data_IF_321047549916
#
_entry.id   IF_321047549916
#
_cell.length_a   1.000
_cell.length_b   1.000
_cell.length_c   1.000
_cell.angle_alpha   90.00
_cell.angle_beta   90.00
_cell.angle_gamma   90.00
#
_symmetry.space_group_name_H-M   'P 1'
#
loop_
_entity.id
_entity.type
_entity.pdbx_description
1 polymer ?
#
# COMPACT_ATOMS: atom_id res chain seq x y z
N UNK A 1 -22.92 1.08 -6.02
CA UNK A 1 -23.59 0.11 -5.85
C UNK A 1 -23.31 -1.30 -5.52
N UNK A 2 -24.25 -2.32 -5.55
CA UNK A 2 -24.19 -3.52 -6.12
C UNK A 2 -23.88 -3.95 -7.37
N UNK A 3 -22.86 -4.72 -8.24
CA UNK A 3 -22.40 -5.33 -9.25
C UNK A 3 -22.32 -6.80 -9.46
N UNK A 4 -23.13 -7.61 -10.14
CA UNK A 4 -22.60 -8.66 -10.54
C UNK A 4 -21.50 -9.28 -11.82
N UNK A 5 -20.50 -8.46 -11.53
CA UNK A 5 -19.23 -8.29 -12.68
C UNK A 5 -18.94 -9.52 -13.27
N UNK A 6 -19.27 -10.96 -12.97
CA UNK A 6 -18.69 -11.90 -13.78
C UNK A 6 -19.84 -12.13 -15.47
N UNK A 7 -20.88 -11.32 -15.16
CA UNK A 7 -21.81 -10.73 -16.47
C UNK A 7 -21.26 -9.70 -17.20
N UNK A 8 -19.84 -9.54 -17.23
CA UNK A 8 -19.37 -8.75 -18.36
C UNK A 8 -18.53 -9.18 -19.06
N UNK A 9 -18.64 -9.16 -20.17
CA UNK A 9 -18.18 -10.29 -20.96
C UNK A 9 -16.55 -10.13 -21.47
N UNK A 10 -16.11 -9.28 -20.74
CA UNK A 10 -14.27 -9.16 -20.92
C UNK A 10 -14.54 -10.16 -19.29
N UNK A 11 -14.94 -10.66 -18.43
CA UNK A 11 -14.92 -10.99 -17.23
C UNK A 11 -15.40 -12.56 -17.54
N UNK A 12 -15.85 -13.00 -18.52
CA UNK A 12 -16.33 -14.25 -18.59
C UNK A 12 -15.28 -14.70 -19.77
N UNK A 13 -14.53 -14.13 -20.92
CA UNK A 13 -13.57 -14.35 -21.63
C UNK A 13 -12.33 -14.73 -20.78
N UNK A 14 -11.80 -13.63 -19.35
CA UNK A 14 -10.73 -13.97 -18.94
C UNK A 14 -10.14 -15.24 -17.72
N UNK A 15 -11.79 -15.28 -17.36
CA UNK A 15 -12.14 -16.71 -16.68
C UNK A 15 -11.95 -18.14 -17.67
N UNK A 16 -12.11 -17.65 -18.88
CA UNK A 16 -11.71 -19.11 -19.79
C UNK A 16 -10.34 -19.19 -20.04
N UNK A 17 -9.37 -17.86 -20.13
CA UNK A 17 -8.50 -18.00 -20.04
C UNK A 17 -7.53 -18.11 -18.55
N UNK A 18 -8.39 -18.62 -17.68
CA UNK A 18 -7.55 -18.92 -16.45
C UNK A 18 -7.09 -17.52 -15.62
N UNK A 19 -7.58 -16.38 -16.15
CA UNK A 19 -7.45 -15.33 -15.06
C UNK A 19 -7.85 -14.84 -14.19
N UNK A 20 -7.44 -14.06 -12.91
CA UNK A 20 -8.48 -13.65 -12.14
C UNK A 20 -9.53 -12.74 -12.50
N UNK A 21 -10.72 -12.91 -11.97
CA UNK A 21 -11.74 -12.17 -12.53
C UNK A 21 -12.38 -11.74 -11.00
N UNK A 22 -13.16 -10.11 -11.32
CA UNK A 22 -14.22 -10.38 -10.44
C UNK A 22 -15.54 -11.17 -10.60
N UNK A 23 -15.78 -10.75 -9.50
CA UNK A 23 -17.36 -11.75 -9.56
C UNK A 23 -18.79 -10.96 -8.86
N UNK A 24 -18.43 -10.14 -7.93
CA UNK A 24 -19.12 -9.28 -7.37
C UNK A 24 -18.45 -7.93 -6.75
N UNK A 25 -19.04 -6.55 -6.95
CA UNK A 25 -18.26 -5.39 -6.56
C UNK A 25 -19.86 -4.72 -5.54
N UNK A 26 -19.59 -4.26 -4.16
CA UNK A 26 -20.26 -3.20 -3.72
C UNK A 26 -19.24 -2.36 -3.37
N UNK A 27 -19.86 -1.02 -4.70
CA UNK A 27 -19.25 0.19 -4.29
C UNK A 27 -20.13 1.36 -3.33
N UNK A 28 -19.66 2.42 -2.18
CA UNK A 28 -20.41 3.16 -1.87
C UNK A 28 -20.65 3.85 -2.82
N UNK A 29 -22.00 4.59 -2.77
CA UNK A 29 -21.78 6.05 -3.40
C UNK A 29 -21.48 6.49 -3.15
N UNK A 30 -20.53 7.89 -3.95
CA UNK A 30 -19.23 8.74 -3.78
C UNK A 30 -19.93 9.80 -2.38
N UNK A 31 -19.65 9.76 -1.40
CA UNK A 31 -20.05 10.57 -0.33
C UNK A 31 -19.32 12.39 -0.92
N UNK A 32 -19.85 13.36 -1.41
CA UNK A 32 -19.04 14.70 -1.51
C UNK A 32 -20.27 15.36 -0.77
N UNK A 33 -19.64 15.70 0.32
CA UNK A 33 -20.81 16.85 1.19
C UNK A 33 -19.51 17.81 1.62
N UNK A 34 -20.50 19.20 1.16
CA UNK A 34 -19.76 20.77 1.56
C UNK A 34 -20.80 21.12 2.59
N UNK A 35 -20.12 21.86 3.00
CA UNK A 35 -20.70 22.95 4.13
C UNK A 35 -19.82 23.91 4.00
N UNK A 36 -20.73 25.16 3.57
CA UNK A 36 -19.87 26.83 3.75
C UNK A 36 -20.41 27.62 4.59
N UNK A 37 -19.91 28.85 4.67
CA UNK A 37 -20.68 29.89 5.25
C UNK A 37 -20.06 31.01 4.62
N UNK A 38 -20.70 32.22 4.43
CA UNK A 38 -20.60 33.18 4.04
C UNK A 38 -20.80 35.06 4.86
N UNK A 39 -19.79 35.67 5.19
CA UNK A 39 -20.26 36.49 5.49
C UNK A 39 -19.59 37.90 4.76
N UNK A 40 -20.25 39.01 4.23
CA UNK A 40 -20.01 39.89 3.23
C UNK A 40 -20.73 41.41 3.77
N UNK A 41 -20.46 42.36 3.22
CA UNK A 41 -21.24 43.65 3.02
C UNK A 41 -20.55 44.46 1.65
N UNK A 42 -21.47 44.73 1.14
CA UNK A 42 -21.09 46.06 0.34
C UNK A 42 -21.84 46.98 0.27
N UNK A 43 -20.77 48.07 0.28
CA UNK A 43 -20.75 49.94 0.46
C UNK A 43 -20.54 50.31 -0.56
N UNK A 44 -20.88 49.96 -2.40
CA UNK A 44 -20.70 50.75 -3.52
C UNK A 44 -19.07 51.00 -3.43
N UNK A 45 -18.41 51.69 -2.77
CA UNK A 45 -17.07 52.35 -2.53
C UNK A 45 -16.52 51.81 -1.54
N UNK A 46 -16.37 50.74 -1.04
CA UNK A 46 -16.31 49.53 0.44
C UNK A 46 -16.92 48.42 -0.32
N UNK A 47 -16.20 47.05 -0.11
CA UNK A 47 -16.82 45.91 0.22
C UNK A 47 -15.86 44.98 1.03
N UNK A 48 -16.57 44.55 1.36
CA UNK A 48 -16.01 43.06 2.03
C UNK A 48 -16.18 41.54 2.14
N UNK A 49 -15.79 40.18 2.21
CA UNK A 49 -16.18 39.04 2.25
C UNK A 49 -15.57 38.51 2.77
N UNK A 50 -16.37 37.25 3.53
CA UNK A 50 -15.17 36.22 4.34
C UNK A 50 -16.02 34.92 3.82
N UNK A 51 -15.52 33.46 3.27
CA UNK A 51 -16.19 32.58 2.89
C UNK A 51 -15.17 31.47 3.78
N UNK A 52 -16.13 30.38 4.66
CA UNK A 52 -15.30 29.60 5.00
C UNK A 52 -15.91 28.58 4.42
N UNK A 53 -15.23 27.08 4.13
CA UNK A 53 -15.69 26.17 3.74
C UNK A 53 -15.33 24.84 4.02
N UNK A 54 -16.14 23.74 4.08
CA UNK A 54 -15.11 22.52 4.70
C UNK A 54 -16.00 20.99 3.78
N UNK A 55 -15.17 20.47 3.00
CA UNK A 55 -15.73 19.54 2.02
C UNK A 55 -15.10 17.86 2.70
N UNK A 56 -15.90 17.16 2.78
CA UNK A 56 -15.72 15.91 3.11
C UNK A 56 -15.90 15.11 1.70
N UNK A 57 -14.60 14.15 1.32
CA UNK A 57 -15.01 13.38 0.31
C UNK A 57 -15.30 11.69 0.85
N UNK A 58 -15.34 10.47 0.36
CA UNK A 58 -15.28 9.16 0.90
C UNK A 58 -15.63 8.54 -0.61
N UNK A 59 -14.90 7.90 -0.97
CA UNK A 59 -14.99 7.07 -2.07
C UNK A 59 -14.30 5.23 -2.08
N UNK A 60 -14.89 4.00 -1.73
CA UNK A 60 -15.05 2.93 -1.16
C UNK A 60 -15.59 1.52 -1.87
N UNK A 61 -14.91 1.25 -2.20
CA UNK A 61 -15.28 0.05 -2.72
C UNK A 61 -14.94 -1.58 -2.45
N UNK A 62 -15.75 -2.05 -1.86
CA UNK A 62 -15.24 -3.83 -1.91
C UNK A 62 -15.34 -4.83 -2.71
N UNK A 63 -14.89 -5.66 -3.09
CA UNK A 63 -14.97 -6.23 -4.44
C UNK A 63 -14.67 -7.83 -3.80
N UNK A 64 -15.46 -9.29 -4.63
CA UNK A 64 -14.94 -10.26 -4.88
C UNK A 64 -14.48 -11.27 -5.79
N UNK A 65 -12.82 -11.54 -6.23
CA UNK A 65 -12.62 -11.76 -7.12
C UNK A 65 -13.03 -13.86 -7.01
N UNK A 66 -12.37 -14.53 -7.90
CA UNK A 66 -11.62 -15.56 -7.76
C UNK A 66 -10.71 -15.91 -7.34
N UNK A 67 -10.02 -15.13 -7.00
CA UNK A 67 -8.16 -15.38 -6.35
C UNK A 67 -8.30 -16.95 -5.33
N UNK A 68 -9.13 -16.11 -4.06
CA UNK A 68 -9.67 -17.00 -3.14
C UNK A 68 -10.18 -18.76 -3.89
N UNK A 69 -10.83 -19.14 -4.49
CA UNK A 69 -11.80 -20.04 -5.45
C UNK A 69 -10.12 -21.05 -6.51
N UNK A 70 -9.22 -20.58 -6.62
CA UNK A 70 -7.94 -20.60 -7.79
C UNK A 70 -7.21 -21.29 -6.67
N UNK A 71 -6.81 -20.21 -5.56
CA UNK A 71 -5.68 -20.77 -4.68
C UNK A 71 -6.14 -22.73 -3.70
N UNK A 72 -7.08 -22.44 -3.80
CA UNK A 72 -8.24 -23.96 -2.97
C UNK A 72 -7.88 -25.39 -4.26
N UNK A 73 -8.29 -25.00 -5.35
CA UNK A 73 -8.38 -25.54 -6.84
C UNK A 73 -6.82 -26.08 -6.69
N UNK A 74 -5.50 -24.98 -6.94
CA UNK A 74 -4.06 -25.15 -6.91
C UNK A 74 -3.89 -26.03 -5.90
N UNK A 75 -4.33 -25.80 -4.82
CA UNK A 75 -3.74 -26.77 -3.31
C UNK A 75 -4.38 -28.36 -3.78
N UNK A 76 -5.71 -28.68 -4.47
CA UNK A 76 -5.92 -29.62 -4.71
C UNK A 76 -4.90 -30.61 -5.78
N UNK A 77 -5.09 -29.26 -6.73
CA UNK A 77 -4.11 -29.89 -8.38
C UNK A 77 -2.57 -30.39 -7.38
N UNK A 78 -1.97 -29.71 -6.75
CA UNK A 78 -0.31 -30.27 -6.21
C UNK A 78 -0.48 -31.22 -5.39
N UNK A 79 -1.98 -31.84 -4.46
CA UNK A 79 -1.82 -32.88 -3.89
C UNK A 79 -2.19 -32.31 -2.36
N UNK A 80 -1.90 -31.03 -2.26
CA UNK A 80 -1.87 -30.73 -0.43
C UNK A 80 -3.00 -30.59 0.12
N UNK A 81 -3.46 -30.44 0.80
CA UNK A 81 -4.77 -30.41 1.68
C UNK A 81 -5.14 -29.11 1.77
N UNK A 82 -6.34 -28.50 1.22
CA UNK A 82 -6.57 -27.22 0.71
C UNK A 82 -7.43 -26.60 2.41
N UNK A 83 -7.02 -25.43 2.36
CA UNK A 83 -7.37 -24.35 2.92
C UNK A 83 -8.94 -23.54 2.79
N UNK A 84 -9.82 -24.28 3.32
CA UNK A 84 -10.93 -23.03 2.76
C UNK A 84 -11.06 -22.28 3.35
N UNK A 85 -9.79 -21.49 4.23
CA UNK A 85 -10.06 -20.26 4.49
C UNK A 85 -9.53 -19.11 3.33
N UNK A 86 -8.94 -19.76 2.81
CA UNK A 86 -8.30 -19.22 1.22
C UNK A 86 -10.04 -18.73 0.47
N UNK A 87 -10.84 -19.40 0.73
CA UNK A 87 -12.36 -18.60 0.07
C UNK A 87 -12.27 -17.04 0.19
N UNK A 88 -11.86 -16.32 1.37
CA UNK A 88 -11.83 -15.07 2.13
C UNK A 88 -10.76 -14.25 1.18
N UNK A 89 -9.40 -14.78 1.09
CA UNK A 89 -8.78 -13.94 -0.32
C UNK A 89 -9.44 -13.83 -1.20
N UNK A 90 -10.74 -13.78 -1.78
CA UNK A 90 -10.86 -12.96 -2.75
C UNK A 90 -11.68 -11.92 -3.04
N UNK A 91 -11.71 -11.69 -1.36
CA UNK A 91 -12.13 -10.55 -0.89
C UNK A 91 -11.11 -9.24 -0.71
N UNK A 92 -11.38 -8.29 -1.26
CA UNK A 92 -10.18 -7.50 -1.41
C UNK A 92 -11.63 -5.69 -1.27
N UNK A 93 -10.37 -4.23 -0.32
CA UNK A 93 -10.95 -3.52 -0.91
C UNK A 93 -10.08 -2.53 -1.94
N UNK A 94 -11.39 -2.10 -3.14
CA UNK A 94 -10.63 -1.69 -4.11
C UNK A 94 -9.92 -0.28 -4.00
N UNK A 95 -8.85 -0.01 -4.07
CA UNK A 95 -7.48 1.02 -3.75
C UNK A 95 -7.85 1.77 -5.49
N UNK A 96 -8.23 3.09 -5.15
CA UNK A 96 -8.39 3.83 -6.17
C UNK A 96 -7.18 4.59 -6.92
N UNK A 97 -6.69 3.99 -7.88
CA UNK A 97 -5.62 4.60 -8.30
C UNK A 97 -5.78 6.57 -9.18
N UNK A 98 -6.84 6.80 -8.63
CA UNK A 98 -7.24 8.41 -9.24
C UNK A 98 -7.55 9.40 -8.05
N UNK A 99 -6.81 8.87 -6.80
CA UNK A 99 -7.10 9.33 -5.32
C UNK A 99 -7.48 9.37 -4.62
N UNK A 100 -7.34 9.85 -3.01
CA UNK A 100 -7.51 9.03 -1.84
C UNK A 100 -8.73 8.41 -1.84
N UNK A 101 -9.21 7.61 -0.88
CA UNK A 101 -10.39 7.22 -0.34
C UNK A 101 -10.76 7.99 0.85
N UNK A 102 -10.84 8.72 1.31
CA UNK A 102 -11.50 9.21 2.08
C UNK A 102 -10.13 10.81 2.60
N UNK A 103 -11.05 11.84 2.32
CA UNK A 103 -10.22 13.31 2.22
C UNK A 103 -11.06 14.41 2.88
N UNK A 104 -10.63 15.01 3.78
CA UNK A 104 -11.35 16.30 4.40
C UNK A 104 -9.96 17.18 3.96
N UNK A 105 -11.27 18.63 3.57
CA UNK A 105 -10.75 19.84 3.28
C UNK A 105 -11.26 20.97 3.95
N UNK A 106 -10.20 21.71 4.37
CA UNK A 106 -11.22 23.22 4.86
C UNK A 106 -10.72 24.09 4.17
N UNK A 107 -11.04 25.42 4.22
CA UNK A 107 -11.12 26.19 3.09
C UNK A 107 -11.46 27.87 4.10
N UNK A 108 -10.38 28.73 3.89
CA UNK A 108 -11.25 29.84 4.57
C UNK A 108 -10.52 30.62 3.50
N UNK A 109 -11.44 31.78 2.99
CA UNK A 109 -11.02 33.11 1.80
C UNK A 109 -11.65 34.29 1.98
N UNK A 110 -11.05 35.12 2.04
CA UNK A 110 -11.84 36.20 1.96
C UNK A 110 -11.21 37.84 1.33
N UNK A 111 -11.70 38.21 0.74
CA UNK A 111 -10.95 39.72 -0.14
C UNK A 111 -12.07 41.30 0.91
N UNK A 112 -10.87 42.13 0.58
CA UNK A 112 -11.65 43.64 0.31
C UNK A 112 -11.52 44.09 -0.49
N UNK A 113 -12.46 45.32 -0.68
CA UNK A 113 -11.91 46.20 -1.82
C UNK A 113 -11.65 47.78 -1.19
N UNK A 114 -11.81 48.84 -1.77
CA UNK A 114 -12.16 50.65 -2.27
C UNK A 114 -12.23 50.12 -3.60
N UNK A 115 -13.26 50.55 -3.91
CA UNK A 115 -13.73 50.94 -5.30
C UNK A 115 -12.73 51.98 -6.05
N UNK A 116 -13.28 52.49 -7.12
CA UNK A 116 -12.26 53.34 -7.78
C UNK A 116 -12.81 54.68 -7.39
N UNK A 117 -11.73 55.75 -6.70
CA UNK A 117 -11.86 57.23 -6.59
C UNK A 117 -11.70 58.04 -8.05
N UNK A 118 -12.41 58.42 -8.34
CA UNK A 118 -12.24 59.44 -9.58
C UNK A 118 -12.27 60.97 -9.41
N UNK A 119 -11.08 61.52 -9.69
CA UNK A 119 -11.15 62.81 -9.97
C UNK A 119 -10.20 63.26 -11.59
N UNK A 120 -11.47 63.95 -12.07
CA UNK A 120 -11.24 64.69 -13.63
C UNK A 120 -11.02 63.16 -14.41
N UNK A 121 -11.76 62.11 -14.48
CA UNK A 121 -11.53 60.84 -15.44
C UNK A 121 -10.16 60.30 -14.63
N UNK A 122 -9.28 60.57 -13.90
CA UNK A 122 -8.30 60.01 -13.20
C UNK A 122 -8.43 59.29 -11.99
N UNK A 123 -8.06 57.64 -11.94
CA UNK A 123 -8.49 57.01 -10.58
C UNK A 123 -7.18 57.76 -9.82
N UNK A 124 -7.80 58.30 -8.26
CA UNK A 124 -7.05 58.81 -7.33
C UNK A 124 -6.47 57.68 -6.29
N UNK A 125 -7.25 56.80 -6.01
CA UNK A 125 -7.27 55.85 -5.35
C UNK A 125 -8.51 54.60 -5.40
N UNK A 126 -7.83 53.94 -5.37
CA UNK A 126 -8.25 51.78 -5.73
C UNK A 126 -7.77 50.98 -4.92
N UNK A 127 -8.08 49.88 -4.26
CA UNK A 127 -7.40 49.29 -3.38
C UNK A 127 -8.31 47.68 -3.48
N UNK A 128 -7.55 46.65 -3.73
CA UNK A 128 -8.05 45.49 -3.52
C UNK A 128 -6.95 44.67 -2.73
N UNK A 129 -7.43 43.43 -1.97
CA UNK A 129 -6.78 42.71 -1.27
C UNK A 129 -7.75 41.20 -1.11
N UNK A 130 -7.00 39.91 -1.23
CA UNK A 130 -7.55 38.64 -1.21
C UNK A 130 -6.47 37.96 -0.34
N UNK A 131 -7.30 36.87 0.42
CA UNK A 131 -6.67 36.10 0.74
C UNK A 131 -7.07 34.89 0.68
N UNK A 132 -6.16 33.89 0.75
CA UNK A 132 -6.88 32.22 0.77
C UNK A 132 -5.99 31.48 2.01
N UNK A 133 -6.49 30.49 2.91
CA UNK A 133 -5.91 29.29 3.46
C UNK A 133 -6.68 28.09 3.03
N UNK A 134 -6.05 27.48 2.77
CA UNK A 134 -6.68 25.87 2.59
C UNK A 134 -5.95 25.13 3.27
N UNK A 135 -6.26 23.84 4.14
CA UNK A 135 -5.99 22.63 4.73
C UNK A 135 -6.46 21.33 4.08
N UNK A 136 -5.78 20.04 4.28
CA UNK A 136 -6.79 19.31 4.24
C UNK A 136 -6.32 17.78 4.78
N UNK A 137 -6.64 16.92 4.70
CA UNK A 137 -5.94 15.42 5.16
C UNK A 137 -6.60 14.76 4.14
N UNK A 138 -5.92 13.65 3.97
CA UNK A 138 -6.20 12.76 2.31
C UNK A 138 -5.83 11.42 3.69
N UNK A 139 -6.60 10.53 2.88
CA UNK A 139 -6.30 9.06 3.17
C UNK A 139 -6.50 8.01 2.24
N UNK A 140 -5.35 7.75 1.71
CA UNK A 140 -4.77 6.84 0.80
C UNK A 140 -4.82 5.41 1.48
N UNK A 141 -5.46 4.10 1.07
CA UNK A 141 -5.40 3.21 1.41
C UNK A 141 -3.87 2.17 0.85
N UNK A 142 -3.10 1.92 1.90
CA UNK A 142 -2.14 1.39 1.78
C UNK A 142 -2.23 0.05 0.88
N UNK A 143 -2.09 -0.14 -0.13
CA UNK A 143 -1.54 -1.98 -0.94
C UNK A 143 -0.34 -1.94 -0.81
N UNK A 144 0.40 -3.06 -0.36
CA UNK A 144 1.66 -3.11 -0.11
C UNK A 144 2.36 -4.01 -1.12
N UNK A 145 1.41 -4.38 -2.06
CA UNK A 145 1.34 -5.15 -3.50
C UNK A 145 1.76 -4.52 -4.42
N UNK A 146 0.96 -3.53 -4.53
CA UNK A 146 0.57 -2.15 -5.50
C UNK A 146 -0.10 -3.25 -6.60
N UNK A 147 -0.72 -3.86 -6.96
CA UNK A 147 -2.10 -4.88 -7.79
C UNK A 147 -3.24 -4.17 -7.97
N UNK A 148 -3.21 -2.92 -6.95
CA UNK A 148 -4.80 -2.07 -6.78
C UNK A 148 -5.43 -2.74 -5.49
N UNK A 149 -5.42 -3.53 -4.95
CA UNK A 149 -6.13 -4.53 -4.04
C UNK A 149 -5.79 -4.94 -3.06
N UNK A 150 -6.37 -4.05 -2.10
CA UNK A 150 -6.06 -4.28 -0.17
C UNK A 150 -6.41 -5.88 -0.27
N UNK A 151 -6.16 -6.59 0.13
CA UNK A 151 -6.94 -8.15 0.48
C UNK A 151 -6.85 -7.95 1.90
N UNK A 152 -8.07 -9.05 2.01
CA UNK A 152 -8.03 -9.70 3.68
C UNK A 152 -6.47 -10.01 4.69
N UNK A 153 -5.82 -11.10 3.87
CA UNK A 153 -4.66 -11.34 4.87
C UNK A 153 -3.78 -9.96 4.66
N UNK A 154 -3.88 -9.13 3.72
CA UNK A 154 -3.29 -8.13 3.57
C UNK A 154 -3.45 -7.31 4.83
N UNK A 155 -4.60 -6.74 5.03
CA UNK A 155 -5.03 -6.56 5.92
C UNK A 155 -4.78 -7.02 7.54
N UNK A 156 -4.99 -7.82 7.45
CA UNK A 156 -4.19 -8.72 8.51
C UNK A 156 -2.95 -8.68 9.16
N UNK A 157 -2.06 -9.11 8.30
CA UNK A 157 -0.61 -8.67 8.20
C UNK A 157 -0.12 -7.31 8.14
N UNK A 158 -0.56 -6.10 7.34
CA UNK A 158 -0.33 -4.77 8.14
C UNK A 158 -0.86 -3.70 9.39
N UNK A 159 -1.77 -4.64 9.75
CA UNK A 159 -2.60 -4.74 11.16
C UNK A 159 -2.10 -5.56 12.47
N UNK A 160 -1.47 -6.71 12.26
CA UNK A 160 -0.57 -7.68 12.84
C UNK A 160 -2.10 -8.16 13.69
N UNK A 161 -3.03 -8.86 12.99
CA UNK A 161 -4.06 -9.20 13.69
C UNK A 161 -4.97 -8.33 14.31
N UNK A 162 -4.36 -7.54 13.75
CA UNK A 162 -5.39 -6.14 15.09
C UNK A 162 -4.73 -6.34 16.61
N UNK A 163 -3.90 -6.47 16.29
CA UNK A 163 -3.51 -7.20 18.05
C UNK A 163 -3.38 -5.74 18.97
N UNK A 164 -3.01 -4.55 18.13
CA UNK A 164 -3.11 -3.13 19.05
C UNK A 164 -3.88 -2.55 17.71
N UNK A 165 -5.15 -1.32 18.38
CA UNK A 165 -6.15 -0.93 17.31
C UNK A 165 -5.39 0.34 17.56
N UNK A 166 -4.10 0.87 17.16
CA UNK A 166 -3.50 1.79 16.61
C UNK A 166 -3.22 1.14 14.79
N UNK A 167 -2.69 -0.09 15.23
CA UNK A 167 -1.89 -0.25 13.70
C UNK A 167 -3.07 -0.53 12.80
N UNK A 168 -4.26 0.22 12.49
CA UNK A 168 -5.63 -0.02 11.60
C UNK A 168 -5.06 1.43 11.09
N UNK A 169 -4.25 2.53 11.39
CA UNK A 169 -3.53 3.34 10.78
C UNK A 169 -2.58 2.92 9.43
N UNK A 170 -1.81 1.72 10.04
CA UNK A 170 -1.18 1.41 8.80
C UNK A 170 -1.68 1.02 7.27
N UNK A 171 -2.90 0.67 7.31
CA UNK A 171 -3.99 0.46 6.50
C UNK A 171 -3.86 1.94 5.76
N UNK A 172 -3.33 3.42 6.04
CA UNK A 172 -3.81 4.56 5.37
C UNK A 172 -2.93 4.83 5.42
N UNK A 173 -1.74 5.59 3.98
CA UNK A 173 -0.98 6.36 3.75
C UNK A 173 -1.58 7.96 4.09
N UNK A 174 -1.28 8.65 4.88
CA UNK A 174 -1.93 9.97 5.42
C UNK A 174 -1.52 11.26 5.05
N UNK A 175 -1.59 11.80 4.46
CA UNK A 175 -1.12 13.22 3.50
C UNK A 175 -1.70 14.36 4.42
N UNK A 176 -1.04 15.06 4.71
CA UNK A 176 -1.17 16.53 5.61
C UNK A 176 -1.21 17.59 4.19
N UNK A 177 -1.97 18.63 4.09
CA UNK A 177 -1.49 19.36 3.42
C UNK A 177 -2.09 20.86 3.71
N UNK A 178 -1.29 21.72 3.60
CA UNK A 178 -1.73 23.36 3.67
C UNK A 178 -1.50 24.56 3.14
N UNK A 179 -2.28 25.01 2.09
CA UNK A 179 -1.78 25.86 0.63
C UNK A 179 -2.56 27.29 1.18
N UNK A 180 -1.85 28.39 1.19
CA UNK A 180 -2.07 29.81 1.77
C UNK A 180 -2.26 30.79 0.61
N UNK A 181 -2.56 31.65 0.12
CA UNK A 181 -2.15 32.59 -1.18
C UNK A 181 -2.89 33.95 -0.56
N UNK A 182 -1.47 34.80 -0.91
CA UNK A 182 -2.47 36.47 -0.58
C UNK A 182 -1.81 37.31 -1.78
N UNK A 183 -2.89 37.83 -2.00
CA UNK A 183 -2.78 39.00 -3.33
C UNK A 183 -3.09 40.42 -2.56
N UNK A 184 -2.52 41.50 -3.69
CA UNK A 184 -3.38 42.78 -3.42
C UNK A 184 -2.53 43.90 -4.80
N UNK A 185 -3.65 44.45 -4.87
CA UNK A 185 -3.56 45.42 -5.99
C UNK A 185 -4.16 46.87 -5.68
N UNK A 186 -3.86 47.99 -5.95
CA UNK A 186 -3.95 49.40 -5.57
C UNK A 186 -3.35 50.16 -6.74
N UNK A 187 -4.09 51.39 -7.28
CA UNK A 187 -3.71 52.40 -7.95
C UNK A 187 -3.90 53.57 -7.15
N UNK A 188 -2.80 54.02 -7.07
CA UNK A 188 -2.34 55.57 -6.20
C UNK A 188 -2.03 56.52 -7.30
N UNK A 189 -3.14 57.75 -7.39
CA UNK A 189 -2.86 58.95 -8.82
C UNK A 189 -1.96 58.52 -10.13
N UNK A 190 -3.23 57.21 -10.63
CA UNK A 190 -3.35 56.31 -11.81
C UNK A 190 -1.59 55.63 -11.63
N UNK A 191 -0.91 55.26 -11.14
CA UNK A 191 0.17 54.11 -10.65
C UNK A 191 -0.71 53.42 -9.94
N UNK A 192 -0.46 51.94 -11.06
CA UNK A 192 -0.85 50.79 -10.09
C UNK A 192 0.24 50.28 -9.35
N UNK A 193 -0.06 49.34 -8.70
CA UNK A 193 1.14 48.64 -7.54
C UNK A 193 0.54 47.26 -6.68
N UNK A 194 0.87 46.13 -7.50
CA UNK A 194 0.65 44.75 -7.16
C UNK A 194 1.68 44.09 -5.91
N UNK A 195 1.03 43.36 -5.30
CA UNK A 195 1.97 42.28 -4.88
C UNK A 195 3.07 42.13 -5.26
N UNK A 196 2.88 41.70 -6.35
CA UNK A 196 3.62 40.68 -7.30
C UNK A 196 5.26 41.63 -7.59
N UNK A 197 4.69 43.21 -8.27
CA UNK A 197 5.86 44.01 -8.55
C UNK A 197 6.59 44.29 -7.20
N UNK A 198 6.36 43.66 -5.94
CA UNK A 198 6.96 44.28 -4.94
C UNK A 198 8.01 43.17 -4.04
N UNK A 199 7.66 42.11 -5.39
CA UNK A 199 8.30 40.41 -5.04
C UNK A 199 7.70 39.66 -4.07
N UNK A 200 6.50 40.03 -3.14
CA UNK A 200 6.14 39.28 -1.99
C UNK A 200 5.85 38.05 -2.64
N UNK A 201 5.97 36.47 -2.19
CA UNK A 201 5.41 35.29 -2.68
C UNK A 201 3.79 35.28 -2.19
N UNK A 202 3.74 35.59 -3.13
CA UNK A 202 1.74 35.43 -3.20
C UNK A 202 1.38 33.88 -2.69
N UNK A 203 2.25 32.99 -2.90
CA UNK A 203 2.01 31.50 -2.36
C UNK A 203 2.53 30.27 -1.17
N UNK A 204 2.43 29.84 -0.35
CA UNK A 204 2.48 29.12 0.57
C UNK A 204 2.07 27.54 0.47
N UNK A 205 2.76 26.67 -0.39
CA UNK A 205 2.04 25.38 -0.01
C UNK A 205 3.18 24.17 0.59
N UNK A 206 2.77 24.02 1.59
CA UNK A 206 3.62 22.86 2.68
C UNK A 206 2.48 21.23 2.44
N UNK A 207 3.30 20.69 2.04
CA UNK A 207 2.73 18.76 2.43
C UNK A 207 3.48 17.96 3.40
N UNK A 208 2.92 17.39 3.87
CA UNK A 208 3.42 16.26 4.91
C UNK A 208 3.21 15.21 4.74
N UNK A 209 4.03 14.39 4.95
CA UNK A 209 3.72 12.59 5.29
C UNK A 209 3.35 12.40 7.41
N UNK A 210 1.77 12.84 7.27
CA UNK A 210 1.73 12.32 8.86
C UNK A 210 2.39 11.17 9.34
N UNK A 211 2.49 9.77 8.30
CA UNK A 211 2.20 8.52 9.00
C UNK A 211 4.42 8.81 9.02
N UNK A 212 5.21 9.58 8.08
CA UNK A 212 6.58 9.68 8.58
C UNK A 212 6.54 10.96 10.09
N UNK A 213 5.82 11.56 10.71
CA UNK A 213 5.88 11.96 11.44
C UNK A 213 5.51 11.39 12.56
N UNK A 214 4.18 10.55 12.45
CA UNK A 214 3.48 9.59 13.68
C UNK A 214 4.30 8.61 13.48
N UNK A 215 5.41 8.10 12.68
CA UNK A 215 6.60 7.23 12.95
C UNK A 215 7.46 7.42 13.15
N UNK A 216 7.95 8.54 13.10
CA UNK A 216 8.77 9.40 14.08
C UNK A 216 9.32 9.14 15.42
N UNK A 217 8.16 9.61 15.98
CA UNK A 217 7.62 9.67 17.11
C UNK A 217 7.45 8.10 17.99
N UNK A 218 7.39 7.50 17.34
CA UNK A 218 6.70 5.78 17.68
C UNK A 218 5.32 5.99 17.72
N UNK A 219 4.44 6.72 17.40
CA UNK A 219 2.93 6.28 17.76
C UNK A 219 2.52 5.47 16.63
N UNK A 220 2.89 5.06 16.01
CA UNK A 220 2.63 4.05 14.50
C UNK A 220 3.70 2.98 14.53
N UNK A 221 2.94 1.30 14.98
CA UNK A 221 4.13 0.69 14.89
C UNK A 221 4.45 0.15 13.69
N UNK A 222 5.81 -0.14 13.52
CA UNK A 222 5.81 -1.16 11.85
C UNK A 222 5.14 -1.62 11.49
N UNK A 223 4.24 -1.67 10.62
CA UNK A 223 3.66 -3.57 10.53
C UNK A 223 4.91 -4.31 9.99
N UNK A 224 4.04 -5.51 10.23
CA UNK A 224 4.75 -7.23 10.56
C UNK A 224 4.82 -7.17 8.50
N UNK A 225 6.12 -7.64 8.55
CA UNK A 225 6.41 -7.78 7.24
C UNK A 225 6.91 -9.36 6.68
N UNK A 226 5.63 -9.80 5.94
CA UNK A 226 5.65 -11.38 5.38
C UNK A 226 6.38 -11.73 3.84
N UNK A 227 7.12 -11.93 4.27
CA UNK A 227 7.80 -12.32 3.11
C UNK A 227 7.87 -13.81 2.70
N UNK A 228 7.65 -14.73 3.91
CA UNK A 228 7.78 -16.36 3.18
C UNK A 228 6.30 -16.95 4.19
N UNK A 229 6.32 -17.90 4.58
CA UNK A 229 4.85 -18.91 5.03
C UNK A 229 5.20 -19.84 5.73
N UNK A 230 4.61 -20.23 6.89
CA UNK A 230 5.05 -21.82 7.51
C UNK A 230 4.01 -23.08 6.76
N UNK A 231 4.25 -23.45 6.36
CA UNK A 231 4.36 -24.85 5.44
C UNK A 231 4.14 -26.18 5.94
N UNK A 232 3.11 -26.95 6.78
CA UNK A 232 3.99 -28.48 7.76
C UNK A 232 4.43 -29.27 6.32
N UNK A 233 5.45 -30.13 7.00
CA UNK A 233 6.03 -31.24 5.89
C UNK A 233 5.13 -32.12 6.39
N UNK A 234 4.64 -32.30 4.78
CA UNK A 234 4.09 -33.98 4.61
C UNK A 234 5.12 -34.79 4.46
N UNK A 235 5.15 -35.92 5.72
CA UNK A 235 6.25 -36.74 5.80
C UNK A 235 5.55 -37.93 4.14
N UNK A 236 6.90 -37.95 3.67
CA UNK A 236 7.22 -38.52 2.71
C UNK A 236 7.67 -39.96 3.13
N UNK A 237 7.29 -41.17 2.73
CA UNK A 237 7.31 -41.99 3.56
C UNK A 237 8.69 -42.96 3.42
N UNK A 238 9.51 -42.88 4.22
CA UNK A 238 10.69 -43.20 3.95
C UNK A 238 12.03 -41.58 4.78
N UNK A 239 11.62 -41.08 4.67
CA UNK A 239 11.68 -39.88 5.12
C UNK A 239 11.47 -39.29 6.57
N UNK A 240 11.80 -39.91 7.49
CA UNK A 240 11.04 -39.99 8.83
C UNK A 240 11.55 -38.54 10.08
N UNK A 241 11.00 -36.91 8.79
CA UNK A 241 11.02 -35.37 9.26
C UNK A 241 10.01 -35.49 9.81
N UNK A 242 8.98 -35.37 10.85
CA UNK A 242 7.70 -34.46 10.80
C UNK A 242 8.56 -33.30 11.65
N UNK A 243 8.13 -31.63 10.87
CA UNK A 243 8.47 -30.84 10.87
C UNK A 243 7.69 -29.28 10.17
N UNK A 244 8.09 -28.24 10.54
CA UNK A 244 8.19 -27.37 9.17
C UNK A 244 8.73 -26.62 8.35
N UNK A 245 8.19 -26.60 7.11
CA UNK A 245 8.49 -25.74 5.97
C UNK A 245 8.56 -24.38 6.45
N UNK A 246 9.92 -23.20 6.47
CA UNK A 246 9.36 -22.19 5.76
C UNK A 246 9.66 -22.14 4.56
N UNK A 247 8.64 -22.17 3.25
CA UNK A 247 8.58 -21.24 2.42
C UNK A 247 8.11 -19.78 1.63
N UNK A 248 9.58 -19.80 1.14
CA UNK A 248 9.69 -18.63 0.06
C UNK A 248 8.62 -18.14 -0.54
N UNK A 249 8.26 -17.52 -0.43
CA UNK A 249 7.01 -16.50 -1.27
C UNK A 249 7.42 -16.12 -2.79
N UNK A 250 8.13 -17.24 -3.95
CA UNK A 250 8.19 -16.86 -5.11
C UNK A 250 7.74 -18.20 -6.04
N UNK A 251 8.46 -17.82 -7.43
CA UNK A 251 7.64 -18.67 -8.59
C UNK A 251 6.38 -18.62 -8.52
N UNK A 252 6.14 -20.12 -8.50
CA UNK A 252 4.60 -20.49 -8.60
C UNK A 252 3.68 -20.09 -7.27
N UNK A 253 4.56 -19.14 -5.91
CA UNK A 253 4.12 -18.99 -4.62
C UNK A 253 3.84 -17.26 -4.86
N UNK A 254 4.58 -17.11 -5.94
CA UNK A 254 4.50 -15.36 -5.38
C UNK A 254 3.16 -14.36 -5.39
N UNK A 255 2.40 -15.33 -5.71
CA UNK A 255 0.79 -14.75 -5.67
C UNK A 255 0.53 -14.80 -4.05
N UNK A 256 1.04 -15.35 -3.12
CA UNK A 256 1.59 -15.57 -1.60
C UNK A 256 1.79 -14.10 -1.12
N UNK A 257 2.84 -13.21 -1.32
CA UNK A 257 3.55 -12.11 -0.84
C UNK A 257 2.13 -11.61 -0.68
N UNK A 258 2.51 -10.34 0.35
CA UNK A 258 1.94 -9.27 1.25
C UNK A 258 2.56 -8.34 0.25
N UNK A 259 3.82 -8.44 0.20
CA UNK A 259 4.56 -6.93 0.30
C UNK A 259 5.71 -7.26 -1.46
N UNK A 260 5.59 -6.23 -1.95
CA UNK A 260 6.63 -6.04 -3.56
C UNK A 260 5.29 -6.99 -4.48
N UNK A 261 5.85 -6.92 -5.50
CA UNK A 261 5.52 -7.85 -6.68
C UNK A 261 4.76 -8.99 -6.34
N UNK A 262 3.46 -9.28 -6.61
CA UNK A 262 3.11 -10.54 -6.46
C UNK A 262 2.99 -10.98 -7.74
N UNK A 263 3.74 -11.08 -8.74
CA UNK A 263 3.91 -11.69 -9.85
C UNK A 263 5.71 -12.02 -9.82
N UNK A 264 6.09 -12.90 -10.36
CA UNK A 264 7.39 -12.91 -11.06
C UNK A 264 8.12 -12.89 -12.37
N UNK A 265 6.75 -12.30 -13.08
CA UNK A 265 6.79 -12.31 -14.71
C UNK A 265 7.80 -10.92 -14.99
N UNK A 266 8.23 -9.79 -14.21
CA UNK A 266 9.14 -8.85 -14.80
C UNK A 266 10.54 -8.88 -14.38
N UNK A 267 11.12 -9.58 -13.22
CA UNK A 267 12.28 -9.87 -13.09
C UNK A 267 12.50 -10.65 -12.05
N UNK A 268 13.62 -11.12 -11.85
CA UNK A 268 14.51 -12.05 -10.83
C UNK A 268 14.23 -11.77 -9.39
N UNK A 269 14.19 -12.83 -8.27
CA UNK A 269 13.93 -11.93 -6.92
C UNK A 269 15.15 -12.32 -5.87
N UNK A 270 15.11 -11.51 -5.16
CA UNK A 270 16.35 -11.28 -4.53
C UNK A 270 16.00 -11.86 -2.34
N UNK A 271 16.54 -12.91 -1.71
CA UNK A 271 16.65 -13.13 -1.11
C UNK A 271 17.64 -13.50 -0.22
N UNK A 272 17.73 -12.62 0.99
CA UNK A 272 19.07 -13.17 1.96
C UNK A 272 17.97 -13.55 3.39
N UNK A 273 19.04 -14.53 3.69
CA UNK A 273 18.54 -15.50 4.78
C UNK A 273 19.72 -15.59 5.56
N UNK A 274 19.76 -15.22 7.13
CA UNK A 274 20.72 -15.70 8.21
C UNK A 274 20.14 -15.98 9.50
N UNK A 275 20.52 -16.29 10.32
CA UNK A 275 20.23 -16.49 11.83
C UNK A 275 19.65 -15.07 12.57
N UNK A 276 18.68 -14.54 12.89
CA UNK A 276 17.73 -13.29 13.51
C UNK A 276 18.02 -13.35 15.36
N UNK A 277 17.87 -12.22 15.60
CA UNK A 277 17.80 -11.82 16.92
C UNK A 277 16.93 -13.27 17.55
N UNK A 278 17.55 -13.53 18.62
CA UNK A 278 16.69 -14.56 19.95
C UNK A 278 16.64 -15.71 18.92
N UNK A 279 17.05 -15.72 18.36
CA UNK A 279 17.40 -17.57 17.47
C UNK A 279 16.52 -17.26 16.60
N UNK A 280 15.84 -16.64 15.91
CA UNK A 280 14.94 -16.66 14.88
C UNK A 280 16.13 -17.19 13.20
N UNK A 281 15.11 -16.97 11.94
CA UNK A 281 15.17 -16.81 11.46
C UNK A 281 14.61 -15.43 10.27
N UNK A 282 16.15 -14.76 9.95
CA UNK A 282 15.64 -13.59 9.27
C UNK A 282 15.88 -13.31 7.89
N UNK A 283 14.69 -13.47 7.10
CA UNK A 283 14.92 -13.11 5.79
C UNK A 283 14.60 -11.69 5.53
N UNK A 284 14.92 -11.48 4.13
CA UNK A 284 14.83 -10.27 3.62
C UNK A 284 14.63 -10.01 2.56
N UNK A 285 13.65 -9.63 1.86
CA UNK A 285 13.63 -9.58 0.06
C UNK A 285 12.51 -8.33 0.38
N UNK A 286 12.14 -8.31 -1.30
CA UNK A 286 11.25 -6.25 -1.26
C UNK A 286 11.42 -5.44 -0.54
N UNK A 287 12.52 -4.92 -0.35
CA UNK A 287 12.82 -3.96 0.95
C UNK A 287 12.36 -4.28 2.42
N UNK A 288 12.33 -5.51 2.64
CA UNK A 288 11.14 -5.52 3.57
C UNK A 288 12.47 -6.67 4.49
N UNK A 289 12.48 -7.19 5.70
CA UNK A 289 12.90 -8.24 6.61
C UNK A 289 11.99 -8.41 8.03
N UNK A 290 11.53 -9.46 8.15
CA UNK A 290 10.73 -10.20 9.17
C UNK A 290 12.07 -11.51 10.00
N UNK A 291 11.87 -11.61 10.92
CA UNK A 291 12.31 -12.33 12.20
C UNK A 291 11.25 -13.82 12.00
N UNK A 292 11.45 -15.18 11.69
CA UNK A 292 10.66 -15.86 12.09
C UNK A 292 10.85 -16.99 12.78
N UNK A 293 10.33 -17.18 14.00
CA UNK A 293 10.17 -18.73 14.84
C UNK A 293 11.40 -19.77 14.50
N UNK A 294 12.00 -20.81 14.92
CA UNK A 294 12.85 -21.30 14.16
C UNK A 294 11.88 -22.78 15.12
N UNK A 295 10.97 -22.53 15.15
CA UNK A 295 9.70 -23.25 15.34
C UNK A 295 8.12 -22.80 15.34
N UNK A 296 6.75 -23.60 15.39
CA UNK A 296 6.12 -23.31 15.43
C UNK A 296 5.09 -23.99 14.98
N UNK A 297 3.68 -23.73 15.42
CA UNK A 297 2.08 -24.84 15.48
C UNK A 297 2.34 -25.32 14.29
N UNK A 298 1.51 -26.61 14.59
CA UNK A 298 0.87 -27.46 13.67
C UNK A 298 -0.75 -26.98 13.41
N UNK A 299 -1.36 -27.41 12.91
CA UNK A 299 -3.12 -26.99 13.12
C UNK A 299 -3.78 -27.84 14.08
N UNK A 300 -2.97 -28.99 14.87
CA UNK A 300 -3.25 -29.20 16.16
C UNK A 300 -2.81 -28.98 17.41
N UNK A 301 -1.75 -27.72 17.21
CA UNK A 301 -1.32 -26.96 18.12
C UNK A 301 -0.25 -27.55 18.34
N UNK A 302 0.59 -28.69 18.01
CA UNK A 302 1.96 -29.16 18.26
C UNK A 302 2.68 -28.06 18.06
N UNK A 303 3.68 -27.72 18.37
CA UNK A 303 5.21 -27.13 18.49
C UNK A 303 6.43 -27.84 17.62
N UNK A 304 6.37 -27.67 16.45
CA UNK A 304 7.38 -28.85 15.89
C UNK A 304 7.99 -27.45 15.64
N UNK A 305 10.01 -28.14 15.49
CA UNK A 305 11.00 -27.05 14.81
C UNK A 305 10.64 -26.95 13.25
N UNK A 306 11.55 -25.75 12.96
CA UNK A 306 11.79 -25.66 11.47
C UNK A 306 12.44 -26.55 10.79
N UNK A 307 12.46 -27.41 9.70
CA UNK A 307 13.54 -28.56 9.73
C UNK A 307 13.85 -27.95 7.77
N UNK A 308 12.86 -27.59 7.44
CA UNK A 308 13.24 -26.90 5.63
C UNK A 308 12.95 -25.64 5.49
N UNK A 309 13.80 -25.30 4.81
CA UNK A 309 13.70 -23.87 4.11
C UNK A 309 13.45 -24.14 2.37
N UNK A 310 12.18 -24.08 1.62
CA UNK A 310 12.42 -23.98 0.47
C UNK A 310 12.29 -22.65 -0.20
N UNK A 311 12.67 -22.67 -1.23
CA UNK A 311 12.52 -21.30 -2.78
C UNK A 311 12.15 -21.85 -4.16
N UNK A 312 11.61 -21.48 -4.59
CA UNK A 312 11.11 -21.99 -6.25
C UNK A 312 10.95 -20.52 -7.10
N UNK A 313 12.30 -20.47 -7.89
CA UNK A 313 12.58 -19.25 -8.61
C UNK A 313 11.66 -19.27 -9.53
N UNK A 314 11.94 -18.10 -10.58
CA UNK A 314 11.03 -17.35 -11.46
C UNK A 314 11.77 -18.16 -13.47
N UNK A 315 11.66 -17.24 -13.74
CA UNK A 315 12.22 -17.96 -15.50
C UNK A 315 13.13 -16.64 -15.44
N UNK A 316 13.89 -15.96 -14.59
CA UNK A 316 14.62 -14.62 -14.46
C UNK A 316 15.76 -15.31 -13.23
N UNK A 317 16.68 -14.50 -13.90
CA UNK A 317 18.08 -14.65 -12.80
C UNK A 317 17.67 -14.34 -11.47
N UNK A 318 17.84 -15.52 -10.62
CA UNK A 318 17.14 -15.18 -8.82
C UNK A 318 18.19 -15.47 -8.21
N UNK A 319 18.63 -14.77 -6.64
CA UNK A 319 19.37 -14.61 -5.14
C UNK A 319 18.83 -14.95 -4.56
N UNK A 320 19.23 -16.56 -3.87
CA UNK A 320 19.05 -17.26 -2.68
C UNK A 320 19.92 -17.00 -1.93
N UNK A 321 20.45 -16.46 -0.79
CA UNK A 321 21.21 -16.54 -0.21
C UNK A 321 21.02 -16.47 1.26
N UNK A 322 21.78 -17.61 1.48
CA UNK A 322 21.41 -18.56 2.88
C UNK A 322 23.21 -18.20 3.62
N UNK A 323 23.65 -17.69 3.32
CA UNK A 323 25.60 -17.60 3.87
C UNK A 323 25.62 -17.47 5.21
N UNK A 324 24.20 -16.43 5.80
CA UNK A 324 23.92 -16.30 6.74
C UNK A 324 23.32 -16.81 8.15
N UNK A 325 23.02 -18.05 7.22
CA UNK A 325 22.01 -19.14 8.37
C UNK A 325 23.56 -19.92 8.99
N UNK A 326 23.27 -19.94 10.15
CA UNK A 326 24.57 -21.02 11.14
C UNK A 326 23.52 -22.54 11.39
N UNK A 327 22.57 -22.60 10.98
CA UNK A 327 22.57 -23.62 11.71
C UNK A 327 21.85 -25.17 10.72
N UNK A 328 23.23 -26.09 11.49
CA UNK A 328 23.18 -26.81 10.29
C UNK A 328 22.44 -27.97 10.90
N UNK A 329 20.67 -27.72 11.88
CA UNK A 329 19.80 -28.87 11.20
C UNK A 329 19.06 -28.14 10.46
N UNK A 330 18.76 -27.33 9.56
CA UNK A 330 18.08 -26.63 8.59
C UNK A 330 18.39 -27.19 7.48
N UNK A 331 17.67 -27.69 6.68
CA UNK A 331 18.05 -28.13 5.30
C UNK A 331 17.24 -26.71 4.22
N UNK A 332 18.40 -26.71 3.27
CA UNK A 332 17.42 -25.70 2.31
C UNK A 332 17.49 -26.14 0.93
N UNK A 333 16.04 -26.01 0.22
CA UNK A 333 16.21 -26.70 -0.73
C UNK A 333 15.60 -25.41 -1.76
N UNK A 334 15.93 -25.43 -2.73
CA UNK A 334 15.92 -24.47 -3.76
C UNK A 334 15.97 -24.96 -5.36
N UNK A 335 14.56 -24.67 -6.08
CA UNK A 335 14.73 -24.51 -7.24
C UNK A 335 14.92 -23.29 -8.18
N UNK A 336 16.09 -22.92 -8.93
CA UNK A 336 16.30 -21.74 -9.55
C UNK A 336 15.38 -21.68 -10.61
N UNK A 337 14.93 -21.88 -11.31
CA UNK A 337 13.89 -22.19 -12.56
C UNK A 337 14.48 -21.96 -14.03
N UNK A 338 14.12 -20.51 -14.64
CA UNK A 338 14.56 -20.37 -15.78
C UNK A 338 15.47 -19.14 -15.28
N UNK A 339 16.58 -18.85 -16.20
CA UNK A 339 17.61 -17.83 -16.09
C UNK A 339 18.89 -17.66 -15.49
N UNK A 340 19.22 -17.00 -15.03
CA UNK A 340 21.39 -17.32 -14.24
C UNK A 340 21.13 -17.04 -12.61
N UNK A 341 21.26 -17.87 -12.06
CA UNK A 341 20.86 -17.67 -10.82
C UNK A 341 22.36 -17.61 -9.77
N UNK A 342 21.94 -17.34 -8.98
CA UNK A 342 22.69 -17.35 -7.67
C UNK A 342 22.04 -18.06 -6.41
N UNK A 343 22.88 -19.29 -6.34
CA UNK A 343 22.05 -20.26 -5.39
C UNK A 343 23.60 -20.42 -4.58
N UNK A 344 23.12 -20.01 -3.10
CA UNK A 344 24.68 -19.68 -1.81
C UNK A 344 23.78 -20.51 -0.83
N UNK A 345 24.32 -21.71 -0.54
CA UNK A 345 24.01 -22.55 0.80
C UNK A 345 24.46 -22.34 1.87
N UNK A 346 23.69 -22.41 2.83
CA UNK A 346 23.82 -22.34 4.41
C UNK A 346 25.25 -23.14 5.11
N UNK A 347 25.07 -23.26 6.72
CA UNK A 347 25.62 -23.98 7.62
C UNK A 347 24.83 -25.55 7.54
N UNK A 348 23.75 -26.11 6.88
CA UNK A 348 22.90 -27.46 6.87
C UNK A 348 23.08 -27.76 5.49
N UNK A 349 22.37 -28.32 5.40
CA UNK A 349 22.13 -29.64 3.86
C UNK A 349 21.35 -28.38 2.97
N UNK A 350 22.15 -28.76 1.98
CA UNK A 350 21.88 -27.61 0.72
C UNK A 350 21.31 -28.21 -0.92
N UNK A 351 20.10 -28.38 -1.20
CA UNK A 351 19.47 -28.85 -2.04
C UNK A 351 19.20 -28.29 -3.49
N UNK A 352 20.01 -27.89 -4.24
CA UNK A 352 20.02 -26.67 -5.18
C UNK A 352 19.70 -27.59 -6.84
N UNK A 353 18.34 -27.08 -7.24
CA UNK A 353 18.48 -27.01 -8.77
C UNK A 353 18.13 -25.83 -9.47
N UNK A 354 19.55 -25.31 -10.28
CA UNK A 354 19.53 -24.43 -10.66
C UNK A 354 18.49 -24.42 -12.30
N UNK A 355 18.34 -25.61 -12.78
CA UNK A 355 17.27 -25.89 -14.08
C UNK A 355 18.00 -24.68 -15.32
N UNK A 356 17.03 -23.98 -15.98
CA UNK A 356 17.58 -23.32 -17.22
C UNK A 356 18.32 -22.38 -17.35
N UNK A 357 20.06 -22.27 -17.01
CA UNK A 357 20.54 -21.38 -17.33
C UNK A 357 21.93 -21.53 -17.16
N UNK A 358 22.54 -20.01 -16.61
CA UNK A 358 24.02 -20.29 -16.12
C UNK A 358 23.95 -20.13 -14.70
N UNK A 359 23.58 -20.82 -13.94
CA UNK A 359 23.75 -20.98 -12.31
C UNK A 359 25.12 -20.98 -11.47
N UNK A 360 25.26 -19.92 -10.45
CA UNK A 360 26.45 -20.36 -9.86
C UNK A 360 25.98 -20.29 -8.31
#
# INVERSE_FOLDING_TARGET
GFKVDILDPSNALNLLLGEPIDLFSFRLPRLDLSLGAGFGFDFDVLSFNIQASARVIVDLGVVYDTTGLRRIVDSIEAGSVPDFTDILDGFYIDNNPFGPEASLTLSISGGGSVGPVEVLGVTVFELAANASLSGGVAFDIKDPNNDGQLRLDEVFAITNDFADPLQVFNLFDIVGSISASFDFEGTLLGITVSASDLGIPLQINLSLSLQDILGAIGFLPNPPAEVAEYVPVVPVPGEGATGLELRLNTGPFASARIFGDSNDDDGGVNYTISDGPGGTIRVTAFGTTKDYAKSGALPDGTIVPVTRITGYGSEFGDTFNFSGLTDPTIRTVILGGGGNDVLIGGAGISDFYGEEGNDR
#
